data_IF_882237092746
#
_entry.id   IF_882237092746
#
_cell.length_a   1.000
_cell.length_b   1.000
_cell.length_c   1.000
_cell.angle_alpha   90.00
_cell.angle_beta   90.00
_cell.angle_gamma   90.00
#
_symmetry.space_group_name_H-M   'P 1'
#
loop_
_entity.id
_entity.type
_entity.pdbx_description
1 polymer ?
#
# COMPACT_ATOMS: atom_id res chain seq x y z
N UNK A 1 10.01 -12.21 31.27
CA UNK A 1 8.53 -12.39 30.08
C UNK A 1 7.89 -11.41 29.97
N UNK A 2 6.54 -11.20 30.89
CA UNK A 2 5.99 -10.11 31.43
C UNK A 2 6.12 -9.08 31.34
N UNK A 3 7.19 -8.27 31.41
CA UNK A 3 7.96 -7.07 31.58
C UNK A 3 8.60 -6.30 30.40
N UNK A 4 9.52 -7.14 29.52
CA UNK A 4 9.68 -7.38 27.92
C UNK A 4 8.65 -6.44 27.04
N UNK A 5 7.26 -7.93 27.00
CA UNK A 5 6.69 -7.14 26.42
C UNK A 5 5.81 -5.70 26.61
N UNK A 6 5.66 -5.34 27.84
CA UNK A 6 5.25 -4.22 28.29
C UNK A 6 6.28 -2.84 27.98
N UNK A 7 7.64 -3.22 28.25
CA UNK A 7 8.65 -2.28 27.94
C UNK A 7 8.82 -2.11 26.14
N UNK A 8 8.53 -3.39 25.35
CA UNK A 8 8.37 -3.25 23.87
C UNK A 8 7.00 -2.57 23.62
N UNK A 9 5.71 -2.85 24.04
CA UNK A 9 4.48 -2.13 23.81
C UNK A 9 4.58 -0.42 23.93
N UNK A 10 5.30 -0.10 24.88
CA UNK A 10 5.66 1.83 25.46
C UNK A 10 6.77 1.99 24.40
N UNK A 11 7.47 1.44 24.17
CA UNK A 11 8.49 1.87 22.88
C UNK A 11 8.00 2.11 21.52
N UNK A 12 6.99 1.08 21.18
CA UNK A 12 6.40 1.02 20.18
C UNK A 12 5.12 2.15 19.60
N UNK A 13 4.64 2.25 21.06
CA UNK A 13 3.59 3.24 20.51
C UNK A 13 4.30 4.83 20.79
N UNK A 14 5.25 4.85 21.76
CA UNK A 14 6.35 5.95 21.61
C UNK A 14 6.71 6.36 20.55
N UNK A 15 6.80 5.53 19.36
CA UNK A 15 7.19 5.56 18.09
C UNK A 15 6.48 5.91 17.06
N UNK A 16 5.20 5.03 17.12
CA UNK A 16 4.11 5.26 16.70
C UNK A 16 3.75 7.39 17.17
N UNK A 17 3.61 7.65 17.96
CA UNK A 17 3.39 9.16 18.54
C UNK A 17 4.12 9.78 17.79
N UNK A 18 5.46 9.51 17.95
CA UNK A 18 6.56 10.52 17.09
C UNK A 18 6.10 10.37 15.57
N UNK A 19 5.90 9.50 15.02
CA UNK A 19 5.61 9.32 13.51
C UNK A 19 4.31 9.80 13.20
N UNK A 20 3.26 10.07 13.83
CA UNK A 20 2.16 10.86 13.60
C UNK A 20 1.96 12.12 13.58
N UNK A 21 3.04 12.77 14.77
CA UNK A 21 3.56 14.03 14.82
C UNK A 21 4.62 14.93 14.15
N UNK A 22 4.89 14.03 13.08
CA UNK A 22 5.58 14.23 11.83
C UNK A 22 7.41 13.91 12.27
N UNK A 23 7.89 13.62 13.35
CA UNK A 23 9.21 12.78 13.92
C UNK A 23 9.84 11.76 13.39
N UNK A 24 9.03 11.74 12.08
CA UNK A 24 9.13 10.17 11.39
C UNK A 24 10.41 9.59 11.81
N UNK A 25 11.61 10.17 11.20
CA UNK A 25 12.90 9.20 11.45
C UNK A 25 13.47 9.13 13.06
N UNK A 26 12.36 10.34 14.02
CA UNK A 26 12.97 9.08 15.31
C UNK A 26 12.07 8.26 15.86
N UNK A 27 10.85 8.58 15.31
CA UNK A 27 10.31 7.03 15.57
C UNK A 27 10.66 5.71 14.56
N UNK A 28 11.14 5.73 13.55
CA UNK A 28 12.04 4.84 12.57
C UNK A 28 12.98 4.17 13.78
N UNK A 29 13.85 5.25 13.87
CA UNK A 29 15.04 4.75 14.94
C UNK A 29 14.73 3.80 16.56
N UNK A 30 13.39 4.65 16.96
CA UNK A 30 12.97 3.65 17.72
C UNK A 30 12.64 1.80 17.84
N UNK A 31 11.81 1.73 16.29
CA UNK A 31 11.30 0.94 15.85
C UNK A 31 12.40 0.08 15.52
N UNK A 32 13.44 0.39 14.75
CA UNK A 32 14.59 -0.39 14.27
C UNK A 32 15.50 -1.10 15.75
N UNK A 33 15.31 0.01 16.87
CA UNK A 33 16.07 -0.64 18.19
C UNK A 33 15.26 -1.74 19.03
N UNK A 34 13.88 -1.49 18.69
CA UNK A 34 13.46 -2.46 19.51
C UNK A 34 13.08 -3.68 18.80
N UNK A 35 12.45 -3.59 17.76
CA UNK A 35 12.32 -4.61 16.90
C UNK A 35 13.83 -5.81 16.24
N UNK A 36 13.18 -7.35 16.77
CA UNK A 36 14.71 -7.74 16.78
C UNK A 36 13.39 -9.27 15.78
N UNK A 37 14.38 -10.07 15.54
CA UNK A 37 13.91 -11.33 14.55
C UNK A 37 12.66 -12.26 15.73
N UNK A 38 13.04 -12.20 17.06
CA UNK A 38 12.77 -12.62 18.22
C UNK A 38 11.25 -12.24 18.67
N UNK A 39 10.95 -11.16 18.36
CA UNK A 39 10.21 -10.36 18.50
C UNK A 39 8.48 -9.84 17.42
N UNK A 40 8.85 -9.95 16.06
CA UNK A 40 8.74 -9.24 15.00
C UNK A 40 7.29 -9.39 14.93
N UNK A 41 6.86 -10.86 15.38
CA UNK A 41 5.47 -11.22 15.33
C UNK A 41 4.58 -10.28 16.15
N UNK A 42 4.77 -10.57 17.54
CA UNK A 42 4.64 -9.23 18.00
C UNK A 42 4.15 -7.91 17.91
N UNK A 43 5.03 -7.55 17.39
CA UNK A 43 5.78 -6.10 16.33
C UNK A 43 4.74 -5.59 15.51
N UNK A 44 3.97 -6.39 14.92
CA UNK A 44 3.61 -6.50 13.67
C UNK A 44 2.31 -5.18 13.51
N UNK A 45 1.80 -5.57 14.40
CA UNK A 45 0.38 -3.96 15.20
C UNK A 45 0.90 -2.80 14.98
N UNK A 46 2.03 -2.65 15.21
CA UNK A 46 2.80 -1.30 14.94
C UNK A 46 2.57 -0.77 13.41
N UNK A 47 3.36 -1.48 12.33
CA UNK A 47 2.73 -0.88 11.09
C UNK A 47 1.99 -0.37 10.99
N UNK A 48 0.49 -1.16 10.76
CA UNK A 48 -0.60 -1.09 10.37
C UNK A 48 -1.14 0.10 11.32
N UNK A 49 -0.99 0.24 12.03
CA UNK A 49 -1.29 1.57 13.00
C UNK A 49 -0.48 3.00 12.76
N UNK A 50 0.67 2.58 11.92
CA UNK A 50 1.30 3.81 11.14
C UNK A 50 0.52 4.10 10.16
N UNK A 51 -0.10 2.92 9.60
CA UNK A 51 -0.40 2.85 8.22
C UNK A 51 -2.17 3.56 8.15
N UNK A 52 -2.39 3.49 8.99
CA UNK A 52 -4.03 3.90 9.81
C UNK A 52 -3.89 5.54 10.61
N UNK A 53 -3.27 5.71 10.97
CA UNK A 53 -2.94 7.45 11.68
C UNK A 53 -1.73 8.28 10.91
N UNK A 54 -1.21 7.76 9.99
CA UNK A 54 0.28 9.09 10.12
C UNK A 54 -0.10 9.78 8.43
N UNK A 55 0.26 10.95 8.78
CA UNK A 55 0.08 11.06 7.18
C UNK A 55 0.84 10.50 5.95
N UNK A 56 0.45 10.73 4.76
CA UNK A 56 0.80 10.00 3.48
C UNK A 56 2.32 10.16 3.07
N UNK A 57 3.27 11.22 3.26
CA UNK A 57 4.48 11.35 3.90
C UNK A 57 5.56 10.05 4.69
N UNK A 58 5.04 10.62 5.88
CA UNK A 58 5.44 9.81 6.51
C UNK A 58 4.73 8.12 6.55
N UNK A 59 3.77 7.67 6.29
CA UNK A 59 3.53 6.23 5.72
C UNK A 59 4.53 5.83 4.69
N UNK A 60 5.09 6.53 3.87
CA UNK A 60 6.08 6.29 2.91
C UNK A 60 7.26 6.69 3.17
N UNK A 61 7.83 7.18 3.99
CA UNK A 61 8.86 7.29 4.40
C UNK A 61 9.30 6.40 5.17
N UNK A 62 8.35 6.05 6.50
CA UNK A 62 8.33 4.60 6.79
C UNK A 62 8.33 3.31 6.45
N UNK A 63 7.74 2.90 5.27
CA UNK A 63 7.71 2.17 4.69
C UNK A 63 8.79 1.67 3.79
N UNK A 64 9.20 3.07 2.81
CA UNK A 64 10.69 2.89 1.96
C UNK A 64 11.70 2.53 3.07
N UNK A 65 11.73 2.97 4.70
CA UNK A 65 13.01 2.39 5.46
C UNK A 65 13.05 1.23 6.16
N UNK A 66 12.08 0.93 6.72
CA UNK A 66 11.40 -0.20 7.59
C UNK A 66 10.53 -1.57 7.05
N UNK A 67 9.37 -1.02 6.47
CA UNK A 67 8.55 -1.90 5.40
C UNK A 67 8.83 -3.24 5.43
N UNK A 68 10.26 -3.51 5.11
CA UNK A 68 10.18 -4.63 4.73
C UNK A 68 10.03 -5.94 5.76
N UNK A 69 10.68 -5.40 7.48
CA UNK A 69 10.45 -5.55 8.64
C UNK A 69 8.86 -6.19 8.86
N UNK A 70 8.04 -6.04 8.20
CA UNK A 70 6.80 -5.97 8.70
C UNK A 70 6.16 -6.63 7.49
N UNK A 71 5.00 -7.42 7.80
CA UNK A 71 3.63 -7.98 7.21
C UNK A 71 2.64 -7.01 6.97
N UNK A 72 2.90 -5.94 5.94
CA UNK A 72 1.67 -5.13 5.89
C UNK A 72 0.68 -5.50 4.94
N UNK A 73 0.94 -6.56 4.32
CA UNK A 73 -0.70 -7.82 3.78
C UNK A 73 -1.40 -7.95 4.86
N UNK A 74 -1.65 -8.19 6.26
CA UNK A 74 -2.30 -8.37 7.12
C UNK A 74 -3.13 -7.13 7.73
N UNK A 75 -3.10 -5.97 7.26
CA UNK A 75 -3.51 -4.63 8.02
C UNK A 75 -4.79 -4.12 7.24
N UNK A 76 -5.94 -3.96 8.31
CA UNK A 76 -7.26 -4.02 7.78
C UNK A 76 -7.02 -2.93 6.88
N UNK A 77 -6.57 -1.76 6.76
CA UNK A 77 -6.52 -0.49 6.11
C UNK A 77 -5.36 -0.54 4.89
N UNK A 78 -4.95 -1.45 4.51
CA UNK A 78 -3.48 -1.50 3.41
C UNK A 78 -4.03 -0.91 2.32
N UNK A 79 -5.36 -0.55 1.79
CA UNK A 79 -6.02 0.54 0.87
C UNK A 79 -4.93 1.89 1.51
N UNK A 80 -4.80 2.26 2.35
CA UNK A 80 -4.29 4.03 2.68
C UNK A 80 -2.68 3.63 1.95
N UNK A 81 -1.92 2.72 1.84
CA UNK A 81 -1.10 2.58 1.54
C UNK A 81 -0.90 2.70 -0.29
N UNK A 82 -1.73 2.27 -0.89
CA UNK A 82 -2.35 2.41 -2.23
C UNK A 82 -2.01 4.16 -2.81
N UNK A 83 -3.42 4.33 -2.17
CA UNK A 83 -3.75 5.75 -2.40
C UNK A 83 -2.38 6.71 -1.41
N UNK A 84 -1.58 6.87 -0.74
CA UNK A 84 -0.68 7.42 -0.53
C UNK A 84 0.15 7.23 -1.73
N UNK A 85 0.93 6.70 -1.79
CA UNK A 85 1.85 6.49 -2.88
C UNK A 85 1.32 6.75 -4.14
N UNK A 86 -0.04 6.87 -4.16
CA UNK A 86 -0.47 7.58 -5.71
C UNK A 86 -0.87 9.07 -5.23
N UNK A 87 -1.09 9.57 -4.31
CA UNK A 87 -0.58 10.74 -4.00
C UNK A 87 0.40 11.37 -4.43
N UNK A 88 1.17 10.90 -3.78
CA UNK A 88 2.76 11.69 -3.97
C UNK A 88 3.37 11.19 -4.93
N UNK A 89 2.54 10.27 -6.53
CA UNK A 89 2.96 9.96 -7.51
C UNK A 89 3.91 9.06 -7.78
N UNK A 90 4.38 8.40 -6.47
CA UNK A 90 5.18 7.54 -5.81
C UNK A 90 4.79 6.00 -6.54
N UNK A 91 5.39 5.06 -6.24
CA UNK A 91 5.20 3.75 -6.49
C UNK A 91 6.49 2.48 -5.88
N UNK A 92 5.95 2.06 -5.04
CA UNK A 92 7.06 1.10 -4.47
C UNK A 92 6.74 -0.70 -4.93
N UNK A 93 6.97 -1.71 -4.38
CA UNK A 93 6.72 -2.86 -3.72
C UNK A 93 5.83 -3.02 -2.81
N UNK A 94 5.44 -2.26 -1.79
CA UNK A 94 4.32 -1.88 -0.53
C UNK A 94 2.81 -1.89 -1.78
N UNK A 95 3.07 -1.10 -3.10
CA UNK A 95 1.40 -0.75 -3.47
C UNK A 95 1.33 -2.30 -3.93
N UNK A 96 2.14 -3.47 -4.51
CA UNK A 96 1.99 -4.29 -5.40
C UNK A 96 1.16 -5.17 -3.98
N UNK A 97 2.01 -5.68 -2.79
CA UNK A 97 1.44 -6.18 -1.81
C UNK A 97 0.17 -5.75 -1.16
N UNK A 98 -0.02 -4.17 -1.19
CA UNK A 98 -1.21 -3.90 -0.95
C UNK A 98 -2.47 -4.43 -2.02
N UNK A 99 -2.42 -4.44 -3.09
CA UNK A 99 -3.27 -4.18 -4.12
C UNK A 99 -3.35 -6.22 -3.94
N UNK A 100 -2.67 -6.90 -3.93
CA UNK A 100 -2.65 -8.20 -3.74
C UNK A 100 -3.20 -8.89 -2.52
N UNK A 101 -3.03 -8.12 -1.22
CA UNK A 101 -3.85 -8.43 -0.10
C UNK A 101 -5.63 -8.38 -0.44
N UNK A 102 -5.45 -7.01 -0.98
CA UNK A 102 -7.50 -6.71 -1.31
C UNK A 102 -7.45 -7.71 -2.54
N UNK A 103 -7.18 -8.03 -3.05
CA UNK A 103 -7.62 -9.09 -4.17
C UNK A 103 -7.71 -10.80 -3.51
N UNK A 104 -6.84 -11.13 -2.83
CA UNK A 104 -7.21 -12.33 -2.18
C UNK A 104 -8.02 -12.33 -1.34
N UNK A 105 -8.43 -11.17 -0.24
CA UNK A 105 -9.50 -11.08 0.47
C UNK A 105 -10.84 -10.83 -0.26
N UNK A 106 -10.96 -10.93 -1.56
CA UNK A 106 -11.83 -10.44 -2.70
C UNK A 106 -12.41 -9.19 -1.90
N UNK A 107 -11.75 -8.55 -1.81
CA UNK A 107 -12.27 -7.10 -1.24
C UNK A 107 -12.25 -6.10 -2.33
N UNK A 108 -12.98 -6.70 -3.32
CA UNK A 108 -13.31 -5.12 -4.43
C UNK A 108 -13.83 -4.08 -3.78
N UNK A 109 -14.51 -3.81 -3.19
CA UNK A 109 -15.11 -2.43 -2.27
C UNK A 109 -13.80 -1.51 -1.74
N UNK A 110 -12.62 -2.13 -1.27
CA UNK A 110 -11.77 -1.02 -1.57
C UNK A 110 -10.91 -0.99 -1.95
N UNK A 111 -10.59 -1.50 -4.01
CA UNK A 111 -10.08 -1.17 -4.46
C UNK A 111 -10.97 -0.01 -5.26
N UNK A 112 -12.60 -0.25 -4.85
CA UNK A 112 -13.31 1.20 -5.76
C UNK A 112 -12.75 2.38 -4.74
N UNK A 113 -13.12 2.35 -3.62
CA UNK A 113 -12.94 3.30 -2.73
C UNK A 113 -11.39 4.30 -3.09
N UNK A 114 -10.49 3.56 -3.47
CA UNK A 114 -9.24 4.59 -3.86
C UNK A 114 -8.46 4.77 -6.03
N UNK A 115 -10.32 4.55 -6.37
CA UNK A 115 -9.53 4.79 -7.93
C UNK A 115 -9.63 6.13 -7.96
N UNK A 116 -10.48 7.21 -7.05
CA UNK A 116 -9.69 8.60 -7.44
C UNK A 116 -8.72 8.98 -7.10
N UNK A 117 -8.24 8.50 -6.00
CA UNK A 117 -6.27 9.20 -5.73
C UNK A 117 -5.94 8.25 -7.00
N UNK A 118 -5.83 6.81 -6.97
CA UNK A 118 -5.01 6.10 -8.18
C UNK A 118 -5.27 6.86 -9.20
N UNK A 119 -6.27 7.63 -9.56
CA UNK A 119 -5.84 8.26 -11.17
C UNK A 119 -4.88 8.99 -11.46
N UNK A 120 -4.20 9.81 -10.50
CA UNK A 120 -2.90 10.21 -10.65
C UNK A 120 -1.74 9.76 -10.90
N UNK A 121 -1.88 8.38 -10.93
CA UNK A 121 -0.77 7.48 -10.91
C UNK A 121 -0.88 6.65 -12.41
N UNK A 122 0.13 6.49 -13.52
CA UNK A 122 -0.34 6.04 -14.60
C UNK A 122 0.25 4.33 -14.28
N UNK A 123 1.29 4.55 -13.94
CA UNK A 123 1.49 2.79 -13.19
C UNK A 123 0.58 2.34 -11.87
N UNK A 124 -0.18 3.32 -11.24
CA UNK A 124 -1.23 1.95 -10.18
C UNK A 124 -2.02 2.17 -10.86
N UNK A 125 -2.27 2.58 -11.74
CA UNK A 125 -3.40 2.60 -12.89
C UNK A 125 -3.33 1.32 -13.59
N UNK A 126 -2.68 1.43 -13.88
CA UNK A 126 -2.14 -0.21 -14.93
C UNK A 126 -2.45 -1.44 -13.76
N UNK A 127 -1.83 -1.35 -12.57
CA UNK A 127 -1.38 -2.94 -11.45
C UNK A 127 -2.84 -2.48 -10.68
N UNK A 128 -3.86 -1.57 -10.74
CA UNK A 128 -5.53 -1.92 -10.74
C UNK A 128 -6.03 -2.58 -11.72
N UNK A 129 -5.80 -2.32 -13.25
CA UNK A 129 -6.64 -3.06 -13.95
C UNK A 129 -6.27 -4.53 -13.92
N UNK A 130 -4.86 -4.78 -13.56
CA UNK A 130 -5.00 -5.77 -13.69
C UNK A 130 -5.92 -6.88 -12.56
N UNK A 131 -5.66 -5.92 -11.09
CA UNK A 131 -6.36 -6.42 -10.30
C UNK A 131 -7.75 -6.57 -10.51
N UNK A 132 -8.51 -5.55 -11.16
CA UNK A 132 -9.82 -6.04 -11.30
C UNK A 132 -10.48 -7.22 -12.10
N UNK A 133 -9.07 -7.19 -12.96
CA UNK A 133 -9.03 -8.53 -14.01
C UNK A 133 -9.04 -9.74 -13.40
N UNK A 134 -8.36 -10.04 -12.22
CA UNK A 134 -8.25 -11.66 -11.61
C UNK A 134 -9.36 -11.28 -10.64
N UNK A 135 -10.00 -10.14 -10.43
CA UNK A 135 -11.24 -10.31 -9.92
C UNK A 135 -12.83 -10.03 -10.66
N UNK A 136 -12.68 -10.40 -11.54
CA UNK A 136 -13.27 -11.24 -13.16
C UNK A 136 -14.07 -9.46 -13.43
N UNK A 137 -14.01 -8.57 -12.81
CA UNK A 137 -14.14 -7.10 -13.36
C UNK A 137 -13.17 -6.28 -14.96
N UNK A 138 -13.84 -7.64 -15.96
CA UNK A 138 -13.10 -6.89 -17.25
C UNK A 138 -13.31 -5.57 -17.38
N UNK A 139 -14.59 -5.28 -17.17
CA UNK A 139 -15.07 -3.37 -17.71
C UNK A 139 -14.02 -2.87 -16.85
N UNK A 140 -14.04 -2.63 -15.31
CA UNK A 140 -13.07 -1.72 -14.92
C UNK A 140 -11.82 -1.70 -15.10
N UNK A 141 -11.73 -3.05 -15.68
CA UNK A 141 -9.91 -3.02 -16.03
C UNK A 141 -9.34 -2.95 -16.71
N UNK A 142 -10.41 -2.86 -18.37
CA UNK A 142 -10.24 -2.30 -19.37
C UNK A 142 -10.21 -0.58 -19.33
N UNK A 143 -11.62 -0.07 -19.02
CA UNK A 143 -11.32 1.07 -18.53
C UNK A 143 -10.03 1.91 -17.77
N UNK A 144 -9.77 1.35 -16.88
CA UNK A 144 -7.70 1.49 -15.89
C UNK A 144 -6.94 1.33 -17.00
N UNK A 145 -7.01 0.11 -17.41
CA UNK A 145 -5.50 0.03 -18.55
C UNK A 145 -5.62 1.08 -19.82
N UNK A 146 -6.98 1.43 -20.75
CA UNK A 146 -7.19 2.59 -20.93
C UNK A 146 -6.24 3.71 -20.36
N UNK A 147 -7.13 4.29 -19.15
CA UNK A 147 -6.19 5.48 -18.90
C UNK A 147 -4.54 6.09 -18.43
N UNK A 148 -4.20 3.73 -17.93
CA UNK A 148 -2.73 4.15 -17.57
C UNK A 148 -1.78 4.46 -18.97
N UNK A 149 -2.97 3.67 -20.29
CA UNK A 149 -1.96 4.09 -21.48
C UNK A 149 -1.79 5.41 -21.93
N UNK A 150 -3.06 6.36 -21.57
CA UNK A 150 -3.38 7.68 -21.96
C UNK A 150 -2.70 8.16 -20.96
N UNK A 151 -1.37 7.76 -19.71
CA UNK A 151 -0.50 8.42 -19.16
C UNK A 151 0.80 7.77 -19.54
N UNK A 152 1.01 7.06 -20.70
CA UNK A 152 2.28 6.85 -20.99
C UNK A 152 2.82 5.35 -20.41
N UNK A 153 2.39 4.62 -20.10
CA UNK A 153 2.40 3.09 -19.34
C UNK A 153 2.78 2.24 -20.61
N UNK A 154 3.44 1.73 -21.19
CA UNK A 154 3.74 1.60 -22.57
C UNK A 154 2.87 -0.64 -22.21
N UNK A 155 3.14 -0.79 -20.95
CA UNK A 155 2.54 -2.24 -20.98
C UNK A 155 0.98 -2.42 -20.83
N UNK A 156 0.19 -1.17 -20.49
CA UNK A 156 -0.87 -0.73 -20.81
C UNK A 156 -1.30 -0.66 -22.17
N UNK A 157 -0.67 -0.24 -22.84
CA UNK A 157 -1.01 0.63 -24.09
C UNK A 157 -0.82 -1.16 -25.29
N UNK A 158 -0.17 -1.83 -25.05
CA UNK A 158 0.01 -3.35 -25.40
C UNK A 158 -1.35 -3.80 -25.37
N UNK A 159 -2.29 -4.60 -26.71
CA UNK A 159 -3.34 -5.16 -26.97
C UNK A 159 -4.70 -4.12 -26.80
N UNK A 160 -4.24 -2.63 -26.44
CA UNK A 160 -5.03 -2.21 -26.81
C UNK A 160 -6.35 -2.15 -27.95
N UNK A 161 -5.34 -2.36 -29.07
CA UNK A 161 -5.91 -2.08 -30.35
C UNK A 161 -6.28 -3.85 -30.86
N UNK A 162 -6.70 -4.16 -30.49
CA UNK A 162 -7.38 -5.75 -30.43
C UNK A 162 -9.12 -6.07 -30.00
N UNK A 163 -9.38 -4.82 -29.34
CA UNK A 163 -10.15 -4.68 -28.42
C UNK A 163 -10.65 -3.59 -29.75
N UNK A 164 -11.14 -3.12 -30.33
CA UNK A 164 -11.16 -1.87 -31.80
C UNK A 164 -12.31 -2.41 -32.48
N UNK A 165 -11.51 -4.28 -32.63
CA UNK A 165 -11.99 -4.84 -34.11
C UNK A 165 -12.77 -5.99 -33.86
N UNK A 166 -13.27 -5.99 -32.57
CA UNK A 166 -14.33 -6.66 -32.37
C UNK A 166 -15.49 -6.49 -32.78
N UNK A 167 -15.88 -5.07 -33.00
CA UNK A 167 -17.38 -4.44 -33.71
C UNK A 167 -17.68 -3.96 -34.81
N UNK A 168 -17.13 -4.59 -35.90
CA UNK A 168 -16.69 -4.83 -37.34
C UNK A 168 -18.01 -5.38 -37.90
#
# INVERSE_FOLDING_TARGET
>A
MGTDTRELIKSLTQAKTLIVDGFVKQGIDIIEKSVTSENINQSNWIICNIIDAASCDAIIEVLDSIGKMFDISVCGNVKRVISCYAKEGKYSEFVDIAINSIVQKGKKDQLDKILQDASKSGIILYKLSEAYKKLNDIRTANELKKKACEKGIAEACENINQVSTSFS
#
